data_IF_203701439983
#
_entry.id   IF_203701439983
#
_cell.length_a   1.000
_cell.length_b   1.000
_cell.length_c   1.000
_cell.angle_alpha   90.00
_cell.angle_beta   90.00
_cell.angle_gamma   90.00
#
_symmetry.space_group_name_H-M   'P 1'
#
loop_
_entity.id
_entity.type
_entity.pdbx_description
1 polymer ?
#
# COMPACT_ATOMS: atom_id res chain seq x y z
N UNK A 1 12.99 -14.90 8.59
CA UNK A 1 12.42 -15.03 7.06
C UNK A 1 11.81 -14.71 6.70
N UNK A 2 10.38 -14.32 7.01
CA UNK A 2 9.34 -13.36 6.46
C UNK A 2 9.72 -11.93 6.72
N UNK A 3 10.06 -11.24 7.40
CA UNK A 3 10.53 -10.24 6.84
C UNK A 3 11.58 -9.49 5.82
N UNK A 4 12.34 -10.45 5.15
CA UNK A 4 13.20 -10.12 4.34
C UNK A 4 12.13 -10.10 2.78
N UNK A 5 11.10 -10.79 2.98
CA UNK A 5 10.25 -10.94 2.00
C UNK A 5 9.55 -9.92 1.47
N UNK A 6 10.11 -9.66 -0.14
CA UNK A 6 9.25 -8.32 -1.01
C UNK A 6 7.28 -8.05 0.11
N UNK A 7 7.03 -6.76 -0.47
CA UNK A 7 5.93 -6.55 0.88
C UNK A 7 5.89 -5.59 -0.45
N UNK A 8 3.79 -6.22 -1.21
CA UNK A 8 3.60 -5.52 -2.32
C UNK A 8 3.34 -3.81 -1.90
N UNK A 9 4.03 -2.72 -2.72
CA UNK A 9 4.20 -1.58 -2.12
C UNK A 9 3.51 -0.36 -3.70
N UNK A 10 2.16 0.29 -3.17
CA UNK A 10 1.24 0.94 -4.20
C UNK A 10 1.76 2.34 -4.03
N UNK A 11 2.25 3.22 -5.23
CA UNK A 11 3.12 4.30 -5.22
C UNK A 11 1.72 4.86 -5.55
N UNK A 12 0.41 4.56 -5.76
CA UNK A 12 -0.48 5.73 -6.11
C UNK A 12 -1.16 6.57 -4.83
N UNK A 13 -1.01 7.96 -5.09
CA UNK A 13 -1.42 8.97 -4.08
C UNK A 13 -2.69 9.01 -3.94
N UNK A 14 -3.62 8.61 -4.70
CA UNK A 14 -5.50 8.29 -4.86
C UNK A 14 -5.77 7.72 -3.18
N UNK A 15 -5.00 6.54 -3.62
CA UNK A 15 -5.36 5.37 -2.94
C UNK A 15 -4.84 5.60 -1.40
N UNK A 16 -3.46 6.28 -0.68
CA UNK A 16 -2.79 6.93 0.24
C UNK A 16 -3.81 8.19 0.78
N UNK A 17 -4.17 8.48 0.01
CA UNK A 17 -5.24 9.73 0.21
C UNK A 17 -6.65 9.01 1.13
N UNK A 18 -7.09 7.98 0.18
CA UNK A 18 -8.38 7.23 0.33
C UNK A 18 -7.67 6.37 2.43
N UNK A 19 -6.77 6.00 2.30
CA UNK A 19 -6.19 5.32 3.37
C UNK A 19 -6.19 6.53 4.51
N UNK A 20 -4.95 7.79 3.91
CA UNK A 20 -5.34 8.47 5.32
C UNK A 20 -6.69 8.99 5.58
N UNK A 21 -7.65 9.14 4.88
CA UNK A 21 -8.75 9.87 5.28
C UNK A 21 -9.85 8.39 6.24
N UNK A 22 -9.62 7.72 5.78
CA UNK A 22 -10.28 6.42 6.72
C UNK A 22 -9.90 5.97 8.38
N UNK A 23 -7.90 6.23 7.66
CA UNK A 23 -7.62 6.08 9.57
C UNK A 23 -7.57 7.58 10.11
N UNK A 24 -8.19 8.84 9.72
CA UNK A 24 -8.01 9.88 10.21
C UNK A 24 -9.80 10.28 10.97
N UNK A 25 -10.34 9.40 10.25
CA UNK A 25 -11.57 9.56 10.68
C UNK A 25 -12.21 8.63 11.39
N UNK A 26 -11.33 7.59 11.90
CA UNK A 26 -11.61 6.54 12.60
C UNK A 26 -10.89 7.06 14.34
N UNK A 27 -9.49 7.67 14.18
CA UNK A 27 -9.29 8.49 14.99
C UNK A 27 -10.22 9.33 15.69
N UNK A 28 -11.13 9.90 14.84
CA UNK A 28 -11.80 11.15 15.56
C UNK A 28 -13.21 10.41 15.91
N UNK A 29 -13.66 9.36 15.70
CA UNK A 29 -14.35 7.81 15.98
C UNK A 29 -14.67 7.80 17.79
N UNK A 30 -12.93 7.19 17.59
CA UNK A 30 -12.80 6.89 18.54
C UNK A 30 -12.45 8.11 19.32
N UNK A 31 -12.08 9.24 19.54
CA UNK A 31 -12.26 10.40 20.45
C UNK A 31 -13.69 10.87 20.89
N UNK A 32 -14.38 11.13 19.54
CA UNK A 32 -16.09 11.41 19.64
C UNK A 32 -16.76 10.25 20.67
N UNK A 33 -16.74 8.85 20.58
CA UNK A 33 -17.73 8.44 20.59
C UNK A 33 -17.02 7.26 22.21
N UNK A 34 -15.65 6.88 22.26
CA UNK A 34 -15.16 6.50 23.51
C UNK A 34 -14.84 7.44 24.33
N UNK A 35 -14.44 8.54 24.07
CA UNK A 35 -14.22 9.86 24.94
C UNK A 35 -12.97 9.48 26.14
N UNK A 36 -12.05 8.98 25.22
CA UNK A 36 -11.06 8.31 26.26
C UNK A 36 -10.47 9.14 27.13
N UNK A 37 -10.14 8.95 28.39
CA UNK A 37 -8.73 9.59 29.07
C UNK A 37 -10.08 11.01 29.86
N UNK A 38 -11.08 10.31 30.00
CA UNK A 38 -11.69 11.89 31.17
C UNK A 38 -12.21 13.03 29.92
N UNK A 39 -12.03 12.67 28.89
CA UNK A 39 -12.20 13.76 27.96
C UNK A 39 -13.81 14.76 27.86
N UNK A 40 -14.73 13.47 28.48
CA UNK A 40 -16.12 13.76 29.19
C UNK A 40 -15.79 15.31 30.05
N UNK A 41 -15.18 15.22 31.10
CA UNK A 41 -14.88 16.01 31.88
C UNK A 41 -14.76 17.77 31.18
N UNK A 42 -13.95 17.59 30.09
CA UNK A 42 -13.81 18.70 29.04
C UNK A 42 -15.02 19.72 29.07
N UNK A 43 -15.22 20.66 29.89
CA UNK A 43 -16.73 21.31 29.60
C UNK A 43 -16.65 22.51 28.59
N UNK A 44 -15.70 22.36 27.09
CA UNK A 44 -16.03 23.42 26.57
C UNK A 44 -16.95 23.07 25.20
N UNK A 45 -17.64 24.41 25.54
CA UNK A 45 -18.65 24.16 24.17
C UNK A 45 -18.49 23.52 22.83
N UNK A 46 -17.22 23.85 22.31
CA UNK A 46 -16.42 23.41 21.20
C UNK A 46 -15.59 22.27 21.01
N UNK A 47 -15.53 21.52 22.52
CA UNK A 47 -15.25 19.95 22.07
C UNK A 47 -15.00 19.21 20.88
N UNK A 48 -16.11 19.09 20.42
CA UNK A 48 -15.89 18.46 18.91
C UNK A 48 -15.09 19.07 17.70
N UNK A 49 -14.72 20.45 18.16
CA UNK A 49 -13.65 21.53 17.54
C UNK A 49 -12.64 20.87 17.52
N UNK A 50 -11.80 20.74 18.46
CA UNK A 50 -10.82 20.35 19.20
C UNK A 50 -10.22 18.51 18.53
N UNK A 51 -11.46 18.16 18.84
CA UNK A 51 -11.54 16.67 18.02
C UNK A 51 -11.17 16.06 16.47
N UNK A 52 -11.72 17.35 15.96
CA UNK A 52 -11.50 17.45 14.25
C UNK A 52 -10.13 17.90 14.14
N UNK A 53 -9.02 18.17 14.86
CA UNK A 53 -8.00 18.91 15.13
C UNK A 53 -6.93 17.91 15.33
N UNK A 54 -7.27 16.48 16.01
CA UNK A 54 -6.60 15.39 15.52
C UNK A 54 -6.50 14.72 14.64
N UNK A 55 -7.45 14.65 13.58
CA UNK A 55 -8.01 14.03 12.57
C UNK A 55 -6.77 14.56 11.40
N UNK A 56 -6.62 15.88 11.38
CA UNK A 56 -6.24 16.40 10.33
C UNK A 56 -4.68 16.41 10.66
N UNK A 57 -4.29 16.24 12.23
CA UNK A 57 -2.50 15.45 12.43
C UNK A 57 -2.28 14.25 11.80
N UNK A 58 -3.30 13.39 12.09
CA UNK A 58 -3.51 12.15 11.86
C UNK A 58 -2.98 11.94 10.08
N UNK A 59 -3.74 12.86 9.31
CA UNK A 59 -3.96 12.82 7.97
C UNK A 59 -2.90 13.74 7.33
N UNK A 60 -2.38 14.78 7.85
CA UNK A 60 -1.25 15.62 7.19
C UNK A 60 0.04 13.98 7.75
N UNK A 61 0.24 13.48 8.49
CA UNK A 61 1.39 13.14 8.94
C UNK A 61 1.23 11.99 8.13
N UNK A 62 0.07 10.95 8.07
CA UNK A 62 0.03 10.20 7.47
C UNK A 62 0.57 9.95 5.84
N UNK A 63 0.49 11.42 5.15
CA UNK A 63 0.37 11.70 3.49
C UNK A 63 1.97 12.25 3.95
N UNK A 64 2.43 12.89 4.49
CA UNK A 64 3.68 13.42 4.42
C UNK A 64 4.64 11.97 4.38
N UNK A 65 4.31 10.76 5.77
CA UNK A 65 5.20 9.52 5.74
C UNK A 65 4.79 8.48 4.47
N UNK A 66 4.07 9.01 3.64
CA UNK A 66 3.70 8.45 2.13
C UNK A 66 4.80 8.52 0.95
N UNK A 67 4.76 10.32 1.19
CA UNK A 67 5.38 10.85 0.09
C UNK A 67 7.05 10.50 0.81
N UNK A 68 7.47 10.70 2.21
CA UNK A 68 8.47 9.67 2.36
C UNK A 68 9.06 8.56 2.04
N UNK A 69 8.22 7.74 2.08
CA UNK A 69 8.03 6.44 1.84
C UNK A 69 7.93 6.12 -0.21
N UNK A 70 7.47 6.90 -0.75
CA UNK A 70 7.11 7.13 -2.06
C UNK A 70 9.06 7.33 -2.24
N UNK A 71 9.35 8.29 -1.60
CA UNK A 71 10.92 8.83 -2.38
C UNK A 71 11.59 8.17 -2.17
N UNK A 72 11.51 7.23 -0.66
CA UNK A 72 12.62 5.98 -0.48
C UNK A 72 12.13 5.21 -1.43
N UNK A 73 11.36 4.60 -1.48
CA UNK A 73 11.15 3.93 -2.47
C UNK A 73 11.59 3.78 -4.06
N UNK A 74 11.73 5.59 -4.58
CA UNK A 74 11.90 5.34 -5.48
C UNK A 74 13.46 5.63 -5.78
N UNK A 75 14.13 5.90 -4.92
CA UNK A 75 15.71 5.59 -4.52
C UNK A 75 16.14 4.25 -4.36
N UNK A 76 15.70 3.89 -3.51
CA UNK A 76 16.24 2.28 -3.56
C UNK A 76 15.67 0.96 -4.24
N UNK A 77 14.56 1.18 -4.92
CA UNK A 77 13.95 0.17 -5.59
C UNK A 77 13.59 -0.89 -4.65
N UNK A 78 14.09 -1.06 -3.64
CA UNK A 78 13.19 -2.34 -2.42
C UNK A 78 12.99 -1.56 -0.93
N UNK A 79 11.61 -2.75 -1.43
CA UNK A 79 10.37 -3.22 -0.37
C UNK A 79 10.08 -3.92 0.14
N UNK A 80 10.53 -4.56 1.22
CA UNK A 80 10.22 -6.01 1.65
C UNK A 80 9.11 -5.14 3.24
N UNK A 81 8.69 -6.03 4.08
CA UNK A 81 8.44 -5.92 5.48
C UNK A 81 8.84 -5.21 6.08
N UNK A 82 10.33 -4.96 6.54
CA UNK A 82 10.84 -4.40 7.46
C UNK A 82 11.01 -2.71 7.21
N UNK A 83 10.53 -2.25 5.96
CA UNK A 83 10.87 -1.24 5.65
C UNK A 83 8.90 -0.57 6.10
N UNK A 84 8.16 -1.62 5.20
CA UNK A 84 7.01 -0.90 5.72
C UNK A 84 6.17 -1.42 7.28
N UNK A 85 7.30 -2.06 8.06
CA UNK A 85 6.84 -1.88 9.06
C UNK A 85 7.53 -0.84 9.87
N UNK A 86 8.67 -0.22 9.40
CA UNK A 86 9.34 0.88 10.14
C UNK A 86 8.35 2.01 9.70
N UNK A 87 8.26 2.20 8.48
CA UNK A 87 7.31 3.53 8.26
C UNK A 87 6.26 3.68 9.16
N UNK A 88 5.17 2.54 8.90
CA UNK A 88 4.01 2.48 9.93
C UNK A 88 4.60 2.82 11.31
N UNK A 89 5.38 2.50 12.36
CA UNK A 89 5.84 2.66 13.52
C UNK A 89 6.14 4.45 13.08
N UNK A 90 6.92 4.49 12.39
CA UNK A 90 7.77 6.06 12.20
C UNK A 90 6.22 6.58 12.27
N UNK A 91 5.33 6.76 11.41
CA UNK A 91 4.38 7.33 11.27
C UNK A 91 3.56 7.81 12.31
N UNK A 92 3.11 7.08 13.16
CA UNK A 92 2.65 6.53 14.18
C UNK A 92 2.84 7.19 15.47
N UNK A 93 4.39 7.60 15.57
CA UNK A 93 4.99 7.59 16.39
C UNK A 93 5.25 9.34 16.48
N UNK A 94 5.48 9.91 15.47
CA UNK A 94 5.33 11.41 15.27
C UNK A 94 3.37 11.70 15.04
N UNK A 95 2.92 10.95 14.80
CA UNK A 95 1.41 11.60 14.99
C UNK A 95 1.49 11.68 16.28
N UNK A 96 1.88 10.39 17.25
CA UNK A 96 1.00 10.48 18.64
C UNK A 96 2.09 11.36 19.28
N UNK A 97 3.23 12.18 18.85
CA UNK A 97 3.96 12.97 19.31
C UNK A 97 3.67 14.54 19.22
N UNK A 98 2.99 14.55 17.88
CA UNK A 98 2.26 15.77 17.04
C UNK A 98 1.18 15.78 18.18
N UNK A 99 0.21 14.91 18.56
CA UNK A 99 -1.03 14.96 19.35
C UNK A 99 -0.90 15.34 20.74
N UNK A 100 0.50 14.78 21.21
CA UNK A 100 1.03 14.96 22.92
C UNK A 100 0.73 16.38 22.62
N UNK A 101 2.26 17.05 21.90
CA UNK A 101 2.18 18.30 22.02
C UNK A 101 0.52 19.41 21.80
N UNK A 102 0.05 19.01 20.46
CA UNK A 102 -1.18 19.74 20.56
C UNK A 102 -1.89 19.73 22.12
N UNK A 103 -2.33 18.41 22.36
CA UNK A 103 -3.11 18.78 23.99
C UNK A 103 -2.90 19.38 24.25
N UNK A 104 -1.24 19.35 24.98
CA UNK A 104 -0.47 20.15 26.32
C UNK A 104 -0.34 21.25 26.32
N UNK A 105 -0.27 21.83 24.61
CA UNK A 105 0.08 23.68 24.62
C UNK A 105 -1.24 24.08 24.23
N UNK A 106 -2.12 23.23 23.31
CA UNK A 106 -3.27 23.69 23.07
C UNK A 106 -4.67 23.92 23.65
N UNK A 107 -5.22 22.44 24.21
CA UNK A 107 -5.95 22.24 24.96
C UNK A 107 -5.77 22.49 26.79
N UNK A 108 -4.36 21.60 27.26
CA UNK A 108 -4.24 22.32 28.04
C UNK A 108 -3.43 23.48 28.57
N UNK A 109 -3.09 24.59 27.75
CA UNK A 109 -2.59 25.61 27.78
C UNK A 109 -1.42 25.20 28.87
N UNK A 110 -0.86 24.65 29.24
CA UNK A 110 0.42 24.36 30.35
C UNK A 110 1.55 23.96 29.47
N UNK A 111 2.09 24.89 28.73
CA UNK A 111 4.25 24.23 28.20
C UNK A 111 4.83 23.61 29.09
N UNK A 112 4.55 24.17 30.45
CA UNK A 112 5.68 23.60 31.11
C UNK A 112 5.41 21.85 31.49
N UNK A 113 4.05 21.61 31.39
CA UNK A 113 4.28 20.51 31.33
C UNK A 113 4.46 19.27 30.24
N UNK A 114 5.51 19.78 29.27
CA UNK A 114 6.49 19.19 27.92
C UNK A 114 7.75 18.72 28.88
N UNK A 115 7.63 18.01 29.59
CA UNK A 115 8.53 16.88 30.42
C UNK A 115 8.69 15.98 29.32
N UNK A 116 9.63 14.84 29.98
CA UNK A 116 9.91 13.83 29.22
C UNK A 116 9.35 12.59 29.96
N UNK A 117 9.32 12.90 30.98
CA UNK A 117 8.33 11.59 31.81
C UNK A 117 7.37 11.47 31.63
N UNK A 118 6.38 12.63 31.05
CA UNK A 118 4.89 12.56 31.00
C UNK A 118 4.82 12.44 29.66
N UNK A 119 5.67 12.73 28.56
CA UNK A 119 5.25 12.70 27.14
C UNK A 119 5.58 10.94 27.01
N UNK A 120 6.84 10.34 28.05
CA UNK A 120 6.59 8.94 27.57
C UNK A 120 5.70 8.04 28.28
N UNK A 121 4.80 8.29 29.41
CA UNK A 121 4.25 7.78 29.83
C UNK A 121 2.82 7.90 29.15
N UNK A 122 2.40 9.51 28.79
CA UNK A 122 1.06 9.26 27.56
C UNK A 122 1.14 8.22 25.92
N UNK A 123 2.80 8.78 25.69
CA UNK A 123 3.37 7.91 24.36
C UNK A 123 2.68 6.48 24.49
N UNK A 124 3.16 5.81 26.02
CA UNK A 124 3.07 4.47 25.85
C UNK A 124 1.60 3.63 26.07
N UNK A 125 0.63 4.82 26.53
CA UNK A 125 -0.90 4.90 26.91
C UNK A 125 -1.37 4.85 25.41
N UNK A 126 -1.08 5.96 24.73
CA UNK A 126 -1.97 5.85 23.31
C UNK A 126 -0.93 5.19 22.09
N UNK A 127 0.17 5.01 22.12
CA UNK A 127 0.68 3.13 21.25
C UNK A 127 0.03 2.33 21.72
N UNK A 128 0.01 1.60 22.83
CA UNK A 128 -1.14 0.25 23.13
C UNK A 128 -2.36 0.55 22.80
N UNK A 129 -2.77 1.57 23.27
CA UNK A 129 -3.98 1.78 23.39
C UNK A 129 -4.60 2.17 21.58
N UNK A 130 -4.54 2.69 21.19
CA UNK A 130 -4.88 3.26 20.08
C UNK A 130 -4.18 3.39 18.85
N UNK A 131 -2.60 3.47 18.91
CA UNK A 131 -1.50 3.17 18.05
C UNK A 131 -1.90 1.69 17.23
N UNK A 132 -1.86 1.07 18.18
CA UNK A 132 -1.96 -0.35 17.66
C UNK A 132 -3.13 -0.90 16.69
N UNK A 133 -4.14 0.06 17.20
CA UNK A 133 -5.34 -0.36 16.11
C UNK A 133 -5.16 0.21 14.87
N UNK A 134 -4.54 1.63 15.07
CA UNK A 134 -4.46 2.32 14.08
C UNK A 134 -3.50 1.64 13.32
N UNK A 135 -2.35 1.13 13.85
CA UNK A 135 -1.16 0.12 13.25
C UNK A 135 -1.76 -1.17 12.23
N UNK A 136 -2.37 -1.94 12.43
CA UNK A 136 -3.31 -2.75 12.34
C UNK A 136 -3.87 -2.57 10.94
N UNK A 137 -4.54 -1.37 10.72
CA UNK A 137 -5.35 -0.83 9.77
C UNK A 137 -4.87 -0.23 9.17
N UNK A 138 -3.79 0.34 9.32
CA UNK A 138 -2.68 0.75 8.01
C UNK A 138 -2.22 0.06 7.24
N UNK A 139 -1.40 -0.97 7.61
CA UNK A 139 -1.20 -2.37 7.18
C UNK A 139 -2.24 -2.93 6.16
N UNK A 140 -3.26 -3.36 7.14
CA UNK A 140 -4.29 -3.99 6.55
C UNK A 140 -4.88 -3.14 4.97
N UNK A 141 -4.91 -2.15 5.09
CA UNK A 141 -5.44 -1.05 4.20
C UNK A 141 -4.31 -0.97 3.24
N UNK A 142 -2.74 -0.79 3.21
CA UNK A 142 -1.61 -0.60 2.92
C UNK A 142 -1.81 -2.36 1.88
N UNK A 143 -1.87 -3.19 2.36
CA UNK A 143 -1.41 -4.27 1.75
C UNK A 143 -2.61 -4.35 0.43
N UNK A 144 -3.84 -4.36 1.01
CA UNK A 144 -5.21 -4.67 -0.06
C UNK A 144 -5.05 -3.71 -1.15
N UNK A 145 -4.72 -2.71 -0.77
CA UNK A 145 -4.37 -1.75 -2.12
C UNK A 145 -3.40 -1.97 -3.49
N UNK A 146 -2.23 -2.45 -2.50
CA UNK A 146 -1.52 -2.69 -2.64
C UNK A 146 -1.40 -4.04 -3.95
N UNK A 147 -2.12 -5.08 -3.23
CA UNK A 147 -2.41 -5.97 -4.02
C UNK A 147 -3.24 -6.16 -4.97
N UNK A 148 -3.93 -5.46 -5.21
CA UNK A 148 -5.12 -5.06 -6.21
C UNK A 148 -4.73 -4.68 -7.44
N UNK A 149 -3.13 -3.60 -6.98
CA UNK A 149 -2.46 -3.28 -8.35
C UNK A 149 -2.19 -4.39 -8.77
N UNK A 150 -0.99 -4.97 -7.77
CA UNK A 150 -0.98 -6.12 -9.01
C UNK A 150 -1.16 -7.08 -9.58
N UNK A 151 -2.37 -7.18 -8.97
CA UNK A 151 -3.69 -8.27 -9.69
C UNK A 151 -3.87 -7.66 -10.99
N UNK A 152 -3.87 -6.61 -11.17
CA UNK A 152 -4.48 -5.76 -12.10
C UNK A 152 -3.17 -5.79 -13.38
N UNK A 153 -2.10 -5.37 -12.82
CA UNK A 153 -0.73 -5.26 -13.89
C UNK A 153 -0.77 -6.54 -14.06
N UNK A 154 -0.23 -7.67 -13.28
CA UNK A 154 -0.16 -8.99 -13.88
C UNK A 154 -1.31 -9.64 -15.21
N UNK A 155 -2.67 -9.12 -14.60
CA UNK A 155 -3.58 -9.24 -15.62
C UNK A 155 -3.30 -8.63 -17.28
N UNK A 156 -3.34 -7.34 -16.93
CA UNK A 156 -2.89 -6.47 -18.29
C UNK A 156 -1.20 -6.76 -19.49
N UNK A 157 -0.45 -7.33 -18.49
CA UNK A 157 0.54 -8.06 -18.63
C UNK A 157 0.25 -9.71 -19.53
N UNK A 158 -0.40 -10.02 -19.28
CA UNK A 158 -0.69 -11.29 -19.43
C UNK A 158 -1.74 -11.66 -20.78
N UNK A 159 -2.80 -10.21 -20.65
CA UNK A 159 -3.41 -10.14 -21.83
C UNK A 159 -2.61 -9.78 -22.61
N UNK A 160 -1.61 -8.63 -22.86
CA UNK A 160 -1.22 -8.34 -23.93
C UNK A 160 0.10 -8.94 -24.62
N UNK A 161 0.78 -10.16 -23.49
CA UNK A 161 1.77 -11.22 -24.27
C UNK A 161 0.93 -12.17 -25.33
N UNK A 162 -0.25 -12.57 -24.46
CA UNK A 162 -1.38 -13.72 -24.94
C UNK A 162 -2.26 -12.79 -26.68
N UNK A 163 -1.89 -11.04 -26.95
CA UNK A 163 -2.05 -10.91 -27.87
C UNK A 163 -0.95 -10.90 -29.06
N UNK A 164 0.13 -10.23 -28.59
CA UNK A 164 1.43 -10.98 -29.37
C UNK A 164 1.97 -11.96 -29.55
N UNK A 165 1.43 -13.38 -28.85
CA UNK A 165 1.80 -14.65 -28.85
C UNK A 165 0.73 -15.14 -30.28
N UNK A 166 -0.90 -14.27 -29.98
CA UNK A 166 -1.71 -14.74 -31.58
C UNK A 166 -1.26 -14.49 -32.55
N UNK A 167 0.05 -13.87 -32.99
CA UNK A 167 0.46 -13.21 -34.28
C UNK A 167 1.76 -13.50 -34.65
N UNK A 168 2.04 -14.51 -34.13
CA UNK A 168 3.16 -14.88 -34.89
C UNK A 168 2.77 -16.21 -35.74
N UNK A 169 2.86 -15.70 -36.94
CA UNK A 169 2.51 -16.76 -37.66
C UNK A 169 4.12 -17.48 -38.14
N UNK A 170 4.24 -19.07 -38.29
CA UNK A 170 4.77 -19.22 -39.26
C UNK A 170 4.78 -19.96 -40.36
N UNK A 171 5.46 -19.37 -41.39
CA UNK A 171 5.59 -19.41 -42.92
C UNK A 171 6.76 -21.29 -43.28
N UNK A 172 5.77 -22.09 -43.66
CA UNK A 172 6.09 -23.04 -43.70
C UNK A 172 6.60 -23.09 -45.38
N UNK A 173 7.58 -23.24 -45.81
CA UNK A 173 8.25 -23.60 -47.33
C UNK A 173 8.45 -24.53 -47.73
N UNK A 174 7.87 -25.34 -48.54
CA UNK A 174 8.26 -26.73 -49.28
C UNK A 174 9.51 -26.51 -50.43
N UNK A 175 10.44 -27.36 -50.80
CA UNK A 175 11.77 -27.19 -51.01
C UNK A 175 11.29 -27.22 -52.66
N UNK A 176 9.92 -27.82 -53.17
CA UNK A 176 9.17 -27.56 -54.60
C UNK A 176 9.22 -25.74 -54.05
N UNK A 177 9.24 -25.19 -54.73
CA UNK A 177 8.64 -23.52 -54.85
C UNK A 177 7.66 -22.75 -54.84
N UNK A 178 6.81 -23.63 -54.93
CA UNK A 178 4.79 -23.59 -55.32
C UNK A 178 3.88 -23.77 -53.78
N UNK A 179 4.15 -24.81 -52.79
CA UNK A 179 4.14 -24.64 -51.36
C UNK A 179 4.41 -23.74 -50.53
N UNK A 180 3.53 -22.74 -49.60
CA UNK A 180 3.76 -22.05 -49.23
C UNK A 180 2.60 -21.78 -48.15
N UNK A 181 2.77 -22.54 -47.18
CA UNK A 181 1.76 -22.50 -45.99
C UNK A 181 1.98 -21.64 -44.45
N UNK A 182 1.29 -20.50 -44.92
CA UNK A 182 1.24 -19.52 -43.39
C UNK A 182 0.28 -20.53 -42.44
N UNK A 183 1.13 -20.84 -41.24
CA UNK A 183 0.19 -21.43 -39.97
C UNK A 183 0.44 -20.51 -38.43
N UNK A 184 -0.90 -20.13 -38.39
CA UNK A 184 -0.34 -19.36 -36.66
C UNK A 184 0.39 -20.44 -36.07
N UNK A 185 1.04 -19.96 -35.27
CA UNK A 185 1.97 -20.79 -33.89
C UNK A 185 1.14 -21.32 -32.94
N UNK A 186 -0.04 -20.71 -32.49
CA UNK A 186 -0.46 -21.57 -31.41
C UNK A 186 -1.62 -22.55 -32.06
N UNK A 187 -1.85 -22.61 -33.82
CA UNK A 187 -2.39 -24.10 -33.89
C UNK A 187 -1.52 -25.19 -33.98
N UNK A 188 -0.05 -24.95 -34.18
CA UNK A 188 0.38 -26.02 -34.09
C UNK A 188 1.03 -26.80 -32.99
N UNK A 189 0.01 -28.21 -33.20
CA UNK A 189 0.24 -29.06 -31.58
C UNK A 189 1.42 -30.05 -31.69
N UNK A 190 2.29 -30.07 -33.07
CA UNK A 190 3.54 -31.03 -32.73
C UNK A 190 3.94 -30.86 -34.21
N UNK A 191 5.15 -30.93 -34.66
CA UNK A 191 6.04 -30.79 -36.25
C UNK A 191 7.21 -32.41 -36.21
N UNK A 192 6.81 -33.17 -36.86
CA UNK A 192 7.18 -34.59 -37.00
C UNK A 192 8.44 -34.92 -38.13
N UNK A 193 9.63 -34.92 -38.10
CA UNK A 193 10.36 -35.30 -39.53
C UNK A 193 10.63 -36.82 -39.38
N UNK A 194 10.44 -37.22 -40.75
CA UNK A 194 11.02 -38.69 -41.26
C UNK A 194 11.75 -38.49 -42.29
N UNK A 195 13.02 -39.25 -42.30
CA UNK A 195 13.59 -39.58 -43.47
C UNK A 195 14.40 -37.76 -43.62
N UNK A 196 14.53 -36.96 -42.98
CA UNK A 196 15.27 -35.55 -43.06
C UNK A 196 14.44 -34.75 -44.14
N UNK A 197 12.97 -34.81 -44.01
CA UNK A 197 12.03 -33.90 -44.59
C UNK A 197 10.96 -34.23 -43.29
N UNK A 198 10.67 -32.82 -43.20
CA UNK A 198 9.37 -32.65 -42.31
C UNK A 198 8.07 -32.64 -43.13
N UNK A 199 7.16 -33.88 -42.36
CA UNK A 199 6.28 -34.81 -43.54
C UNK A 199 4.74 -34.48 -42.54
N UNK A 200 4.86 -34.14 -41.37
CA UNK A 200 3.38 -34.01 -40.78
C UNK A 200 3.31 -33.07 -39.62
N UNK A 201 2.44 -32.03 -40.03
CA UNK A 201 2.05 -30.75 -39.09
C UNK A 201 0.46 -31.24 -38.95
N UNK A 202 0.57 -31.18 -37.43
CA UNK A 202 -1.28 -31.43 -36.62
C UNK A 202 -1.18 -30.12 -36.35
N UNK A 203 -2.68 -29.41 -36.65
CA UNK A 203 -3.50 -28.26 -36.41
C UNK A 203 -4.25 -28.76 -35.08
N UNK A 204 -4.58 -27.35 -34.65
CA UNK A 204 -6.03 -27.43 -33.59
C UNK A 204 -6.69 -26.78 -33.95
#
# INVERSE_FOLDING_TARGET
>A
MFLSNPFPYSTSFRNHFLIASILSFIVVFILVFLQPFGSNNFSNPYKNLYFIRYEWICFIVYIFFHLLSKWYYESFKIWKWVEELFFCILYLSVAITLAFIYTEVIINKSPEHLTLSLFLFWFKHMFLGFGLILFVLALFFRHRYASKKNIIKDYVFSTIENEESKKKTILLQGTMKKEILEVVTSQVVYVKSEDNYVTRCAFS
#
